data_IF_059685756525
#
_entry.id   IF_059685756525
#
_cell.length_a   1.000
_cell.length_b   1.000
_cell.length_c   1.000
_cell.angle_alpha   90.00
_cell.angle_beta   90.00
_cell.angle_gamma   90.00
#
_symmetry.space_group_name_H-M   'P 1'
#
loop_
_entity.id
_entity.type
_entity.pdbx_description
1 polymer ?
#
# COMPACT_ATOMS: atom_id res chain seq x y z
N UNK A 1 -13.80 1.26 11.87
CA UNK A 1 -14.08 1.05 10.14
C UNK A 1 -14.11 -0.89 9.66
N UNK A 2 -15.11 -1.25 9.59
CA UNK A 2 -15.31 -2.76 8.97
C UNK A 2 -14.86 -2.65 7.88
N UNK A 3 -14.08 -4.11 7.66
CA UNK A 3 -13.33 -4.01 6.52
C UNK A 3 -14.78 -4.07 4.74
N UNK A 4 -14.53 -3.35 3.96
CA UNK A 4 -15.14 -3.42 2.97
C UNK A 4 -15.93 -4.50 2.30
N UNK A 5 -17.23 -4.50 2.59
CA UNK A 5 -17.95 -6.10 2.05
C UNK A 5 -17.08 -6.42 0.59
N UNK A 6 -17.09 -7.68 1.13
CA UNK A 6 -16.08 -7.97 -0.77
C UNK A 6 -17.13 -7.98 -1.80
N UNK A 7 -16.25 -7.98 -3.40
CA UNK A 7 -17.14 -7.88 -4.13
C UNK A 7 -17.55 -9.26 -4.75
N UNK A 8 -17.53 -10.04 -3.43
CA UNK A 8 -17.68 -11.42 -3.86
C UNK A 8 -16.72 -12.32 -5.08
N UNK A 9 -15.69 -11.51 -5.06
CA UNK A 9 -14.51 -12.18 -5.79
C UNK A 9 -13.19 -12.52 -4.51
N UNK A 10 -12.98 -13.80 -4.92
CA UNK A 10 -12.03 -14.22 -3.97
C UNK A 10 -10.25 -13.12 -4.41
N UNK A 11 -9.85 -12.84 -3.32
CA UNK A 11 -8.88 -12.24 -3.32
C UNK A 11 -7.39 -13.49 -3.27
N UNK A 12 -7.12 -13.11 -4.70
CA UNK A 12 -5.51 -14.27 -5.03
C UNK A 12 -4.39 -14.07 -4.08
N UNK A 13 -3.81 -13.03 -3.75
CA UNK A 13 -3.22 -13.01 -2.37
C UNK A 13 -3.21 -13.61 -1.54
N UNK A 14 -4.18 -13.34 -0.48
CA UNK A 14 -4.80 -13.83 0.55
C UNK A 14 -5.35 -15.62 0.31
N UNK A 15 -5.71 -15.73 -0.78
CA UNK A 15 -6.18 -17.10 -1.01
C UNK A 15 -4.52 -18.28 -1.12
N UNK A 16 -3.63 -17.85 -1.84
CA UNK A 16 -2.11 -17.99 -2.16
C UNK A 16 -1.95 -19.18 -1.32
N UNK A 17 -1.26 -20.16 -1.64
CA UNK A 17 -0.92 -21.47 -0.66
C UNK A 17 0.36 -20.74 0.24
N UNK A 18 0.66 -20.24 0.06
CA UNK A 18 1.87 -19.25 0.92
C UNK A 18 1.17 -18.62 2.08
N UNK A 19 0.13 -18.28 2.38
CA UNK A 19 -0.70 -18.11 3.00
C UNK A 19 -0.95 -19.08 4.41
N UNK A 20 -0.78 -20.62 4.00
CA UNK A 20 -0.75 -21.85 4.39
C UNK A 20 0.76 -22.06 5.21
N UNK A 21 1.30 -21.71 4.38
CA UNK A 21 3.00 -21.68 4.76
C UNK A 21 3.28 -21.29 6.19
N UNK A 22 3.73 -22.43 7.18
CA UNK A 22 4.09 -21.91 8.39
C UNK A 22 5.44 -20.93 8.85
N UNK A 23 6.62 -20.75 8.01
CA UNK A 23 7.29 -20.44 8.36
C UNK A 23 6.95 -18.72 7.90
N UNK A 24 5.96 -18.20 6.57
CA UNK A 24 5.17 -17.42 6.06
C UNK A 24 4.22 -16.99 7.45
N UNK A 25 3.95 -18.01 8.02
CA UNK A 25 2.76 -17.42 8.90
C UNK A 25 3.30 -17.38 10.33
N UNK A 26 4.61 -17.43 10.30
CA UNK A 26 5.60 -16.67 12.14
C UNK A 26 5.67 -15.66 11.30
N UNK A 27 6.75 -15.37 10.36
CA UNK A 27 6.95 -14.03 9.54
C UNK A 27 5.94 -13.16 9.77
N UNK A 28 4.49 -13.19 9.40
CA UNK A 28 3.36 -12.46 9.57
C UNK A 28 2.72 -12.13 11.23
N UNK A 29 3.12 -12.91 11.86
CA UNK A 29 2.84 -13.05 13.42
C UNK A 29 4.13 -11.79 14.10
N UNK A 30 5.11 -12.37 13.51
CA UNK A 30 6.53 -10.91 13.74
C UNK A 30 5.79 -9.49 12.95
N UNK A 31 5.44 -9.36 12.07
CA UNK A 31 4.68 -8.01 11.47
C UNK A 31 3.76 -7.77 12.51
N UNK A 32 2.77 -8.69 12.92
CA UNK A 32 1.08 -8.28 13.85
C UNK A 32 1.57 -7.45 14.89
N UNK A 33 3.07 -8.11 15.35
CA UNK A 33 3.69 -7.83 16.78
C UNK A 33 4.32 -6.38 16.68
N UNK A 34 4.90 -6.02 15.21
CA UNK A 34 5.35 -4.93 15.41
C UNK A 34 4.51 -3.87 15.50
N UNK A 35 3.13 -4.03 14.53
CA UNK A 35 2.16 -3.11 14.21
C UNK A 35 1.45 -2.73 15.40
N UNK A 36 0.80 -3.79 15.79
CA UNK A 36 0.42 -3.57 17.56
C UNK A 36 1.37 -2.65 18.66
N UNK A 37 2.57 -2.96 18.49
CA UNK A 37 3.31 -1.94 19.77
C UNK A 37 3.86 -1.21 18.84
N UNK A 38 5.46 -1.27 18.16
CA UNK A 38 5.95 -0.35 17.59
C UNK A 38 5.59 0.22 16.66
N UNK A 39 4.72 0.00 15.69
CA UNK A 39 4.37 0.90 14.65
C UNK A 39 3.00 1.84 15.50
N UNK A 40 1.92 1.32 16.85
CA UNK A 40 1.16 1.54 17.34
C UNK A 40 0.91 3.39 17.26
N UNK A 41 2.02 4.19 17.34
CA UNK A 41 1.81 5.36 18.03
C UNK A 41 1.45 6.37 16.31
N UNK A 42 1.93 5.65 15.35
CA UNK A 42 1.89 6.38 14.04
C UNK A 42 0.71 5.66 13.41
N UNK A 43 0.24 4.33 13.56
CA UNK A 43 -0.87 3.82 12.79
C UNK A 43 -2.38 4.24 12.73
N UNK A 44 -2.60 4.96 13.70
CA UNK A 44 -4.17 6.11 13.90
C UNK A 44 -4.12 6.75 12.18
N UNK A 45 -2.92 7.55 12.33
CA UNK A 45 -2.50 8.70 11.06
C UNK A 45 -2.76 7.77 9.97
N UNK A 46 -1.66 6.75 9.71
CA UNK A 46 -1.92 6.23 8.37
C UNK A 46 -3.61 5.90 8.41
N UNK A 47 -4.09 5.47 9.80
CA UNK A 47 -5.63 5.13 8.71
C UNK A 47 -6.58 6.51 7.89
N UNK A 48 -6.22 7.25 9.31
CA UNK A 48 -6.75 8.45 8.67
C UNK A 48 -6.46 8.48 7.20
N UNK A 49 -5.01 8.98 7.09
CA UNK A 49 -4.73 9.58 5.25
C UNK A 49 -5.29 7.85 4.38
N UNK A 50 -5.36 6.81 5.13
CA UNK A 50 -5.85 5.78 3.91
C UNK A 50 -7.55 5.82 3.90
N UNK A 51 -8.29 6.53 4.44
CA UNK A 51 -9.59 6.90 4.62
C UNK A 51 -9.98 7.84 3.36
N UNK A 52 -9.00 8.69 3.02
CA UNK A 52 -9.34 9.98 2.39
C UNK A 52 -8.91 9.28 0.62
N UNK A 53 -8.02 7.88 0.61
CA UNK A 53 -7.66 7.90 -0.57
C UNK A 53 -8.44 6.25 -1.25
N UNK A 54 -8.75 5.48 -0.38
CA UNK A 54 -8.87 4.30 -0.62
C UNK A 54 -10.52 4.16 -1.55
N UNK A 55 -11.11 4.82 -1.61
CA UNK A 55 -12.32 4.25 -2.55
C UNK A 55 -11.92 4.65 -3.85
N UNK A 56 -10.59 5.59 -4.31
CA UNK A 56 -9.71 5.66 -5.47
C UNK A 56 -8.82 4.77 -5.42
N UNK A 57 -8.05 4.14 -4.65
CA UNK A 57 -7.47 3.11 -5.13
C UNK A 57 -8.18 1.81 -5.33
N UNK A 58 -9.71 1.39 -4.79
CA UNK A 58 -10.36 0.42 -4.77
C UNK A 58 -10.86 0.84 -6.39
N UNK A 59 -11.24 1.41 -6.49
CA UNK A 59 -11.90 1.90 -8.09
C UNK A 59 -10.70 1.60 -8.80
N UNK A 60 -9.30 1.85 -8.73
CA UNK A 60 -8.15 1.24 -9.30
C UNK A 60 -7.89 0.23 -9.66
N UNK A 61 -7.57 -0.20 -8.61
CA UNK A 61 -7.74 -2.16 -8.78
C UNK A 61 -8.65 -2.79 -8.95
N UNK A 62 -9.77 -2.41 -8.98
CA UNK A 62 -11.09 -2.98 -9.43
C UNK A 62 -11.26 -2.94 -11.05
N UNK A 63 -10.92 -1.80 -11.26
CA UNK A 63 -10.90 -1.51 -12.49
C UNK A 63 -9.87 -2.19 -13.84
N UNK A 64 -8.48 -2.99 -12.94
CA UNK A 64 -7.45 -3.48 -13.45
C UNK A 64 -7.49 -4.72 -12.84
N UNK A 65 -8.53 -5.22 -12.39
CA UNK A 65 -9.28 -7.11 -11.93
C UNK A 65 -7.50 -7.46 -11.09
N UNK A 66 -7.32 -6.25 -10.21
CA UNK A 66 -6.25 -6.80 -9.07
C UNK A 66 -6.80 -7.01 -7.61
N UNK A 67 -5.97 -7.92 -7.03
CA UNK A 67 -6.96 -7.86 -5.38
C UNK A 67 -6.70 -6.96 -4.55
N UNK A 68 -7.90 -6.78 -4.42
CA UNK A 68 -8.38 -6.35 -3.32
C UNK A 68 -7.40 -5.53 -2.06
N UNK A 69 -6.23 -6.71 -1.52
CA UNK A 69 -5.59 -6.27 -0.46
C UNK A 69 -4.28 -6.03 -1.04
N UNK A 70 -4.26 -5.38 -2.25
CA UNK A 70 -2.90 -4.48 -2.57
C UNK A 70 -3.56 -2.64 -1.93
N UNK A 71 -5.04 -2.93 -1.63
CA UNK A 71 -4.90 -1.29 -0.89
C UNK A 71 -4.18 -1.21 -0.04
N UNK A 72 -3.90 -1.98 0.92
CA UNK A 72 -2.59 -2.06 2.23
C UNK A 72 -1.26 -1.80 2.26
N UNK A 73 -0.89 -2.01 0.66
CA UNK A 73 0.38 -1.68 -0.02
C UNK A 73 0.44 -0.28 0.50
N UNK A 74 -0.11 0.85 -0.37
CA UNK A 74 0.47 1.95 0.17
C UNK A 74 0.78 2.38 1.72
N UNK A 75 -0.25 1.65 2.69
CA UNK A 75 -0.04 1.70 4.07
C UNK A 75 1.54 0.99 4.53
N UNK A 76 1.97 0.37 4.00
CA UNK A 76 3.11 -0.38 4.83
C UNK A 76 4.46 0.97 4.22
N UNK A 77 4.53 0.97 3.20
CA UNK A 77 5.58 1.91 2.17
C UNK A 77 5.19 3.48 2.72
N UNK A 78 4.23 4.34 2.85
CA UNK A 78 4.39 5.48 2.94
C UNK A 78 3.10 6.14 3.89
N UNK A 79 2.54 4.95 4.84
CA UNK A 79 1.35 5.31 5.22
C UNK A 79 0.42 6.39 4.66
N UNK A 80 0.02 5.98 3.24
CA UNK A 80 -0.71 6.24 2.98
C UNK A 80 -0.40 8.18 2.44
N UNK A 81 0.73 8.54 2.47
CA UNK A 81 1.55 9.81 2.15
C UNK A 81 1.84 10.38 1.16
N UNK A 82 1.31 11.00 0.35
CA UNK A 82 1.49 11.28 -1.32
C UNK A 82 2.48 12.07 -1.44
N UNK A 83 3.54 12.52 -0.80
CA UNK A 83 4.24 13.12 -0.23
C UNK A 83 5.71 12.36 0.61
N UNK A 84 5.51 11.40 0.88
CA UNK A 84 6.43 10.57 1.20
C UNK A 84 7.97 10.87 0.39
N UNK A 85 8.94 10.93 1.07
CA UNK A 85 10.23 10.98 0.72
C UNK A 85 11.13 10.10 1.28
N UNK A 86 11.69 9.25 0.99
CA UNK A 86 12.49 8.02 1.58
C UNK A 86 14.25 8.94 1.12
N UNK A 87 15.17 8.36 2.24
CA UNK A 87 16.80 8.73 1.83
C UNK A 87 17.47 8.10 0.14
N UNK A 88 16.64 6.97 -0.25
CA UNK A 88 16.83 6.43 -1.45
C UNK A 88 15.89 7.02 -1.90
N UNK A 89 15.74 8.17 -2.26
CA UNK A 89 15.02 9.09 -3.22
C UNK A 89 13.59 8.32 -3.71
N UNK A 90 13.16 7.09 -3.01
CA UNK A 90 11.82 6.63 -3.40
C UNK A 90 10.91 7.91 -3.25
N UNK A 91 9.68 8.21 -3.60
CA UNK A 91 8.60 9.23 -3.63
C UNK A 91 7.29 8.66 -3.33
N UNK A 92 6.38 9.18 -2.65
CA UNK A 92 4.65 9.48 -2.85
C UNK A 92 4.44 7.62 -2.17
N UNK A 93 2.64 7.81 -2.52
CA UNK A 93 1.70 7.09 -1.57
C UNK A 93 2.70 5.45 -1.81
N UNK A 94 2.99 4.88 -2.90
CA UNK A 94 3.59 3.58 -3.19
C UNK A 94 5.03 3.65 -3.43
N UNK A 95 5.53 4.87 -2.76
CA UNK A 95 7.38 4.88 -2.81
C UNK A 95 7.98 4.28 -3.67
N UNK A 96 7.39 4.98 -5.51
CA UNK A 96 8.72 4.57 -6.54
C UNK A 96 9.49 5.17 -6.54
N UNK A 97 10.67 4.48 -6.94
CA UNK A 97 12.17 4.74 -7.45
C UNK A 97 12.09 5.81 -8.34
N UNK A 98 12.76 6.87 -8.71
CA UNK A 98 12.26 7.72 -10.05
C UNK A 98 12.72 6.93 -11.51
N UNK A 99 13.64 5.93 -11.53
CA UNK A 99 14.10 5.41 -12.46
C UNK A 99 12.70 4.08 -13.23
N UNK A 100 11.96 3.39 -12.07
CA UNK A 100 10.86 2.69 -11.96
C UNK A 100 9.63 3.63 -12.58
N UNK A 101 9.59 4.79 -12.21
CA UNK A 101 8.52 5.44 -12.26
C UNK A 101 8.51 6.05 -13.96
N UNK A 102 9.64 6.53 -14.04
CA UNK A 102 9.70 6.76 -15.64
C UNK A 102 9.56 5.50 -16.34
N UNK A 103 9.83 4.38 -16.03
CA UNK A 103 9.78 3.44 -16.71
C UNK A 103 8.32 2.98 -17.09
N UNK A 104 7.43 3.44 -15.88
CA UNK A 104 6.14 3.06 -15.87
C UNK A 104 5.41 4.27 -16.28
N UNK A 105 6.06 5.34 -17.45
CA UNK A 105 5.40 6.60 -18.34
C UNK A 105 5.25 7.90 -17.44
N UNK A 106 5.99 7.98 -15.62
CA UNK A 106 5.61 8.71 -14.80
C UNK A 106 6.54 10.08 -15.38
N UNK A 107 6.47 11.19 -15.41
CA UNK A 107 6.95 12.37 -15.38
C UNK A 107 7.45 13.06 -13.72
N UNK A 108 9.17 12.76 -14.03
CA UNK A 108 9.70 13.08 -12.85
C UNK A 108 10.96 13.99 -13.32
N UNK A 109 10.75 15.41 -12.87
CA UNK A 109 11.46 16.39 -13.21
C UNK A 109 11.40 17.30 -11.72
N UNK A 110 12.00 18.26 -12.06
CA UNK A 110 12.14 19.50 -10.81
C UNK A 110 10.57 20.00 -10.52
N UNK A 111 9.44 20.39 -11.10
CA UNK A 111 8.47 21.43 -11.42
C UNK A 111 7.47 20.35 -11.23
N UNK A 112 7.51 19.12 -11.50
CA UNK A 112 6.56 18.12 -11.49
C UNK A 112 7.28 16.63 -11.54
N UNK A 113 6.53 15.95 -10.50
CA UNK A 113 6.93 14.95 -10.01
C UNK A 113 5.74 14.10 -9.36
N UNK A 114 5.31 13.20 -10.99
CA UNK A 114 3.90 12.42 -11.04
C UNK A 114 3.98 11.30 -10.00
N UNK A 115 5.24 11.25 -9.66
CA UNK A 115 4.88 9.74 -8.22
C UNK A 115 4.15 9.99 -6.72
N UNK A 116 3.60 12.11 -6.80
CA UNK A 116 3.56 12.79 -5.50
C UNK A 116 2.03 12.49 -5.69
N UNK A 117 1.74 12.68 -7.27
CA UNK A 117 0.45 12.54 -7.70
C UNK A 117 -0.36 11.03 -7.06
N UNK A 118 -1.50 11.34 -5.99
CA UNK A 118 -2.06 10.00 -5.98
C UNK A 118 -3.37 9.74 -6.59
#
# INVERSE_FOLDING_TARGET
>A
MAPPTSTGRVDELLASPVMRDPEFQEAVDDWIQYWENAARPWFPEFLHRMSIFEEMVDSVLAARDLPESLRYLPLIESGYNPRARSYASAVGMWQFMPGTAREHGMTVAAFVDERRNP
#
